data_IF_524106566097
#
_entry.id   IF_524106566097
#
_cell.length_a   1.000
_cell.length_b   1.000
_cell.length_c   1.000
_cell.angle_alpha   90.00
_cell.angle_beta   90.00
_cell.angle_gamma   90.00
#
_symmetry.space_group_name_H-M   'P 1'
#
loop_
_entity.id
_entity.type
_entity.pdbx_description
1 polymer ?
#
# COMPACT_ATOMS: atom_id res chain seq x y z
N UNK A 1 -26.95 2.09 -9.40
CA UNK A 1 -25.80 2.06 -9.69
C UNK A 1 -25.30 3.69 -9.24
N UNK A 2 -24.53 3.51 -7.71
CA UNK A 2 -24.67 5.03 -7.09
C UNK A 2 -23.39 5.67 -7.43
N UNK A 3 -23.15 6.97 -7.64
CA UNK A 3 -22.63 7.61 -8.16
C UNK A 3 -20.94 7.53 -7.86
N UNK A 4 -20.60 7.15 -6.71
CA UNK A 4 -19.49 6.84 -6.39
C UNK A 4 -18.92 5.52 -7.42
N UNK A 5 -19.74 4.58 -7.97
CA UNK A 5 -19.50 3.39 -8.62
C UNK A 5 -19.52 3.63 -9.99
N UNK A 6 -20.31 4.91 -10.35
CA UNK A 6 -19.96 5.37 -11.69
C UNK A 6 -18.41 6.21 -12.12
N UNK A 7 -18.16 6.62 -11.06
CA UNK A 7 -16.72 7.45 -10.68
C UNK A 7 -15.51 6.31 -11.05
N UNK A 8 -15.98 5.42 -10.12
CA UNK A 8 -14.48 4.41 -10.35
C UNK A 8 -14.55 3.63 -11.41
N UNK A 9 -16.01 3.59 -12.02
CA UNK A 9 -16.17 2.46 -13.57
C UNK A 9 -15.05 3.57 -14.64
N UNK A 10 -15.40 4.82 -14.29
CA UNK A 10 -14.45 5.66 -15.30
C UNK A 10 -13.13 5.79 -15.03
N UNK A 11 -12.32 5.64 -13.87
CA UNK A 11 -11.43 5.21 -13.26
C UNK A 11 -10.92 3.80 -13.77
N UNK A 12 -9.93 3.47 -14.55
CA UNK A 12 -9.57 2.26 -14.55
C UNK A 12 -8.77 1.81 -13.58
N UNK A 13 -8.80 1.02 -12.37
CA UNK A 13 -7.67 0.24 -11.78
C UNK A 13 -6.88 -0.67 -13.09
N UNK A 14 -5.45 -0.62 -12.80
CA UNK A 14 -4.58 -1.31 -13.14
C UNK A 14 -4.98 -3.16 -13.20
N UNK A 15 -5.46 -3.28 -11.98
CA UNK A 15 -5.97 -4.51 -11.60
C UNK A 15 -7.16 -5.20 -11.64
N UNK A 16 -7.39 -5.95 -12.42
CA UNK A 16 -8.60 -7.06 -11.55
C UNK A 16 -8.93 -7.42 -10.04
N UNK A 17 -10.03 -7.79 -10.45
CA UNK A 17 -10.24 -8.56 -7.93
C UNK A 17 -9.13 -10.05 -8.24
N UNK A 18 -8.95 -10.34 -9.08
CA UNK A 18 -8.45 -11.57 -9.16
C UNK A 18 -6.94 -11.32 -9.14
N UNK A 19 -6.21 -10.53 -9.67
CA UNK A 19 -4.91 -9.62 -9.57
C UNK A 19 -4.39 -9.35 -8.02
N UNK A 20 -5.63 -8.52 -7.91
CA UNK A 20 -5.61 -7.85 -6.30
C UNK A 20 -5.30 -8.76 -5.17
N UNK A 21 -6.60 -9.87 -5.30
CA UNK A 21 -6.60 -10.98 -4.31
C UNK A 21 -5.29 -11.78 -4.65
N UNK A 22 -4.68 -12.22 -5.47
CA UNK A 22 -3.83 -12.98 -5.43
C UNK A 22 -2.01 -12.20 -4.73
N UNK A 23 -2.05 -10.83 -5.62
CA UNK A 23 -1.16 -10.06 -4.74
C UNK A 23 -1.35 -10.17 -3.37
N UNK A 24 -2.44 -9.81 -2.88
CA UNK A 24 -2.28 -9.75 -1.24
C UNK A 24 -1.93 -10.75 -0.42
N UNK A 25 -2.99 -12.06 -1.41
CA UNK A 25 -2.38 -13.44 -0.79
C UNK A 25 -0.96 -13.84 -0.64
N UNK A 26 -0.39 -13.54 -2.14
CA UNK A 26 0.92 -13.96 -1.89
C UNK A 26 1.92 -13.22 -0.49
N UNK A 27 2.01 -11.61 -0.66
CA UNK A 27 2.08 -10.60 0.49
C UNK A 27 2.20 -11.65 2.08
N UNK A 28 0.73 -11.88 2.09
CA UNK A 28 0.26 -12.31 3.47
C UNK A 28 1.01 -13.77 3.34
N UNK A 29 1.01 -14.56 2.64
CA UNK A 29 1.91 -15.89 2.64
C UNK A 29 3.42 -16.07 3.30
N UNK A 30 3.59 -14.85 2.52
CA UNK A 30 5.04 -14.51 2.61
C UNK A 30 6.02 -13.98 3.71
N UNK A 31 4.49 -13.79 4.69
CA UNK A 31 4.61 -13.02 5.64
C UNK A 31 6.00 -11.29 5.67
N UNK A 32 6.10 -11.12 4.20
CA UNK A 32 6.27 -9.49 4.16
C UNK A 32 5.69 -8.68 5.32
N UNK A 33 6.54 -8.38 6.01
CA UNK A 33 6.47 -7.50 6.91
C UNK A 33 6.71 -5.75 6.66
N UNK A 34 5.78 -5.30 5.56
CA UNK A 34 5.44 -3.90 5.30
C UNK A 34 4.78 -3.13 6.20
N UNK A 35 5.88 -2.15 7.32
CA UNK A 35 5.28 -1.40 8.43
C UNK A 35 5.51 -0.53 7.66
N UNK A 36 6.09 -0.16 6.09
CA UNK A 36 6.09 1.04 5.86
C UNK A 36 5.32 1.66 4.29
N UNK A 37 4.49 0.63 4.41
CA UNK A 37 3.63 0.32 2.86
C UNK A 37 2.42 1.70 2.93
N UNK A 38 2.48 1.99 1.62
CA UNK A 38 1.05 2.94 1.73
C UNK A 38 0.04 2.38 0.32
N UNK A 39 -1.15 3.04 1.07
CA UNK A 39 -2.30 2.41 -0.10
C UNK A 39 -2.63 3.77 -0.62
N UNK A 40 -3.36 4.04 -1.90
CA UNK A 40 -4.04 5.08 -2.56
C UNK A 40 -5.28 4.54 -3.19
N UNK A 41 -6.15 5.17 -3.09
CA UNK A 41 -7.59 4.83 -3.59
C UNK A 41 -7.72 5.86 -4.61
N UNK A 42 -8.58 5.48 -5.58
CA UNK A 42 -8.89 6.12 -7.27
C UNK A 42 -9.83 7.37 -6.68
N UNK A 43 -10.30 7.59 -5.82
CA UNK A 43 -11.17 8.84 -5.22
C UNK A 43 -10.55 9.92 -4.43
N UNK A 44 -9.54 9.36 -4.19
CA UNK A 44 -8.75 9.98 -2.69
C UNK A 44 -7.61 10.92 -2.86
N UNK A 45 -7.25 11.72 -3.06
CA UNK A 45 -5.91 12.49 -3.02
C UNK A 45 -5.18 11.78 -1.81
N UNK A 46 -5.52 11.58 -0.35
CA UNK A 46 -5.07 10.78 0.48
C UNK A 46 -4.34 9.62 0.92
N UNK A 47 -3.36 9.39 0.92
CA UNK A 47 -2.80 7.69 1.18
C UNK A 47 -2.99 7.80 2.70
N UNK A 48 -2.71 6.12 2.55
CA UNK A 48 -2.48 5.59 4.06
C UNK A 48 -2.11 4.75 4.36
N UNK A 49 -1.59 4.48 5.61
CA UNK A 49 -0.40 3.57 5.69
C UNK A 49 -1.48 1.75 5.29
N UNK A 50 -0.56 1.47 4.80
CA UNK A 50 -1.04 -0.14 4.16
C UNK A 50 -0.55 -1.15 5.51
N UNK A 51 -1.66 -1.82 6.33
CA UNK A 51 -1.21 -2.55 7.30
C UNK A 51 -2.49 -3.79 6.80
N UNK A 52 -2.12 -4.97 6.08
CA UNK A 52 -2.72 -6.27 5.45
C UNK A 52 -3.46 -6.85 6.41
N UNK A 53 -4.98 -6.06 6.60
CA UNK A 53 -6.11 -6.65 7.29
C UNK A 53 -6.57 -7.86 6.39
N UNK A 54 -8.34 -8.00 7.01
CA UNK A 54 -9.15 -9.08 6.23
C UNK A 54 -9.00 -8.73 4.52
N UNK A 55 -9.02 -9.59 3.88
CA UNK A 55 -9.39 -9.71 2.58
C UNK A 55 -9.86 -11.00 2.39
N UNK A 56 -10.39 -10.70 0.93
CA UNK A 56 -11.23 -11.95 0.32
C UNK A 56 -11.31 -11.99 -0.55
N UNK A 57 -11.47 -13.00 -1.71
CA UNK A 57 -11.41 -13.49 -3.39
C UNK A 57 -12.35 -13.11 -3.99
N UNK A 58 -13.95 -12.02 -3.40
CA UNK A 58 -14.59 -11.32 -3.52
C UNK A 58 -14.52 -9.44 -3.96
N UNK A 59 -13.21 -9.68 -4.02
CA UNK A 59 -12.61 -8.37 -4.22
C UNK A 59 -12.78 -7.44 -2.85
N UNK A 60 -13.14 -7.29 -1.72
CA UNK A 60 -13.11 -6.77 -0.48
C UNK A 60 -11.83 -7.21 0.41
N UNK A 61 -11.47 -5.78 1.24
CA UNK A 61 -10.29 -5.69 1.77
C UNK A 61 -10.53 -4.80 2.89
N UNK A 62 -9.71 -4.48 4.15
CA UNK A 62 -10.17 -3.80 5.08
C UNK A 62 -8.59 -2.97 5.14
N UNK A 63 -8.34 -1.57 5.34
CA UNK A 63 -7.30 -1.20 5.64
C UNK A 63 -7.57 -0.42 6.92
N UNK A 64 -7.48 -0.82 8.22
CA UNK A 64 -7.47 -0.33 9.75
C UNK A 64 -7.96 1.56 9.63
N UNK A 65 -7.12 2.34 9.34
CA UNK A 65 -7.67 3.82 9.18
C UNK A 65 -8.77 3.87 8.34
N UNK A 66 -9.58 3.28 7.59
CA UNK A 66 -10.30 3.45 6.13
C UNK A 66 -11.38 2.78 6.73
N UNK A 67 -11.27 1.52 7.22
CA UNK A 67 -12.17 0.53 7.03
C UNK A 67 -12.70 -0.36 5.48
N UNK A 68 -13.86 -0.88 5.36
CA UNK A 68 -13.92 -1.95 4.33
C UNK A 68 -13.69 -1.06 2.72
N UNK A 69 -12.80 -1.78 1.97
CA UNK A 69 -13.12 -1.43 0.31
C UNK A 69 -13.16 -1.80 -0.39
N UNK A 70 -13.55 -1.83 -1.90
CA UNK A 70 -13.63 -2.81 -3.00
C UNK A 70 -12.33 -2.25 -3.85
N UNK A 71 -11.38 -3.70 -4.30
CA UNK A 71 -10.20 -3.68 -4.92
C UNK A 71 -10.67 -2.67 -6.26
N UNK A 72 -11.88 -2.89 -6.70
CA UNK A 72 -11.38 -1.70 -7.98
C UNK A 72 -11.36 -0.23 -7.48
N UNK A 73 -11.17 -0.05 -6.44
CA UNK A 73 -11.16 1.79 -6.00
C UNK A 73 -9.49 1.57 -5.47
N UNK A 74 -8.69 0.57 -5.61
CA UNK A 74 -7.35 0.85 -5.63
C UNK A 74 -6.73 0.92 -6.81
N UNK A 75 -5.94 2.60 -6.66
CA UNK A 75 -4.88 3.01 -8.24
C UNK A 75 -3.78 2.29 -7.88
N UNK A 76 -3.52 2.40 -6.58
CA UNK A 76 -1.57 1.98 -6.58
C UNK A 76 -1.59 0.99 -4.87
N UNK A 77 -0.79 0.65 -4.41
CA UNK A 77 0.01 0.32 -3.13
C UNK A 77 1.70 0.50 -3.85
N UNK A 78 1.79 1.27 -2.93
CA UNK A 78 3.83 1.45 -2.50
C UNK A 78 4.51 1.02 -1.78
N UNK A 79 5.02 -0.44 -1.94
CA UNK A 79 6.10 -1.03 -0.89
C UNK A 79 7.12 -0.70 -0.94
N UNK A 80 7.89 0.10 0.15
CA UNK A 80 9.12 0.58 -0.23
C UNK A 80 10.25 -0.29 -0.21
N UNK A 81 11.21 -0.06 -0.89
CA UNK A 81 12.35 -0.64 -1.23
C UNK A 81 13.44 -1.72 -0.06
N UNK A 82 13.44 -0.61 1.19
CA UNK A 82 13.94 -0.88 2.19
C UNK A 82 12.66 -1.27 3.00
N UNK A 83 12.32 -2.54 3.41
CA UNK A 83 11.74 -2.93 4.21
C UNK A 83 12.84 -2.19 5.57
N UNK A 84 12.61 -1.71 6.38
CA UNK A 84 13.11 -1.95 7.81
C UNK A 84 12.41 -2.99 8.17
N UNK A 85 13.29 -4.34 7.95
CA UNK A 85 13.55 -5.10 9.49
C UNK A 85 13.67 -4.22 10.43
N UNK A 86 13.03 -4.02 11.33
CA UNK A 86 12.85 -3.79 12.82
C UNK A 86 13.74 -4.46 13.34
N UNK A 87 15.15 -3.90 13.59
CA UNK A 87 15.84 -4.38 14.16
C UNK A 87 15.66 -3.64 15.44
N UNK A 88 14.39 -4.03 16.33
CA UNK A 88 14.68 -3.96 18.05
C UNK A 88 16.17 -3.54 18.29
N UNK A 89 16.93 -3.67 17.97
CA UNK A 89 18.38 -2.85 18.77
C UNK A 89 18.08 -2.04 20.31
N UNK A 90 17.74 -2.72 21.18
CA UNK A 90 17.46 -1.90 22.19
C UNK A 90 18.88 -1.14 22.47
N UNK A 91 18.34 0.16 22.67
CA UNK A 91 19.22 1.62 22.99
C UNK A 91 19.96 2.10 21.99
N UNK A 92 20.05 2.14 20.41
CA UNK A 92 20.77 3.28 19.53
C UNK A 92 19.58 3.78 18.75
N UNK A 93 19.30 4.92 18.61
CA UNK A 93 19.06 5.95 17.43
C UNK A 93 19.84 6.38 16.71
N UNK A 94 20.26 5.75 15.84
CA UNK A 94 21.13 6.01 14.50
C UNK A 94 20.50 6.70 13.53
N UNK A 95 20.51 7.85 14.27
CA UNK A 95 20.04 9.06 12.77
C UNK A 95 21.13 9.38 11.84
N UNK A 96 21.08 8.09 10.47
CA UNK A 96 21.89 8.35 9.85
C UNK A 96 21.42 9.63 9.13
N UNK A 97 22.16 10.35 9.24
CA UNK A 97 21.76 11.46 8.50
C UNK A 97 22.34 11.42 6.61
N UNK A 98 21.80 11.66 6.48
CA UNK A 98 21.58 11.07 4.97
C UNK A 98 22.29 12.15 4.29
N UNK A 99 23.49 11.96 3.92
CA UNK A 99 24.69 12.62 2.60
C UNK A 99 24.17 12.47 1.28
N UNK A 100 23.04 13.61 1.40
CA UNK A 100 22.91 14.01 -0.46
C UNK A 100 24.21 14.66 -0.68
N UNK A 101 25.37 14.51 -0.99
CA UNK A 101 26.27 14.93 -1.68
C UNK A 101 25.83 14.92 -3.29
N UNK A 102 25.15 16.28 -3.39
CA UNK A 102 24.79 16.27 -4.96
C UNK A 102 25.97 16.30 -5.67
N UNK A 103 26.40 15.58 -6.27
CA UNK A 103 27.07 15.50 -7.96
C UNK A 103 26.86 16.96 -8.27
N UNK A 104 27.69 18.32 -8.20
CA UNK A 104 27.78 19.60 -9.02
C UNK A 104 28.10 18.50 -9.86
N UNK A 105 27.36 19.08 -11.69
CA UNK A 105 27.78 19.26 -12.59
C UNK A 105 28.78 20.78 -13.17
N UNK A 106 29.82 20.90 -13.21
CA UNK A 106 30.56 21.51 -13.90
C UNK A 106 31.77 21.00 -14.38
#
# INVERSE_FOLDING_TARGET
MDKLEKEILKRVSYMNNSKWFRLLTEMRDTEINIQSAYIKFLLNDRTYKFHLGGFNTNGFGDVSELGPFRYKEIEWILIPEKYETERWNRNEKLTSEFFFSADRKN
#
